data_IF_564802270521
#
_entry.id   IF_564802270521
#
_cell.length_a   1.000
_cell.length_b   1.000
_cell.length_c   1.000
_cell.angle_alpha   90.00
_cell.angle_beta   90.00
_cell.angle_gamma   90.00
#
_symmetry.space_group_name_H-M   'P 1'
#
loop_
_entity.id
_entity.type
_entity.pdbx_description
1 polymer ?
#
# COMPACT_ATOMS: atom_id res chain seq x y z
N UNK A 1 7.99 27.25 -6.88
CA UNK A 1 8.53 26.48 -8.13
C UNK A 1 7.36 26.37 -8.96
N UNK A 2 7.33 26.63 -10.68
CA UNK A 2 6.76 26.09 -11.43
C UNK A 2 6.59 24.54 -11.72
N UNK A 3 5.31 24.17 -11.76
CA UNK A 3 5.20 22.99 -12.55
C UNK A 3 6.27 22.49 -13.09
N UNK A 4 6.93 23.11 -13.85
CA UNK A 4 7.92 23.16 -15.10
C UNK A 4 9.24 22.29 -14.87
N UNK A 5 9.26 22.62 -12.76
CA UNK A 5 10.94 22.52 -12.24
C UNK A 5 10.93 21.15 -11.73
N UNK A 6 9.51 20.29 -11.60
CA UNK A 6 10.09 19.07 -10.38
C UNK A 6 11.03 18.10 -11.46
N UNK A 7 11.68 17.44 -10.56
CA UNK A 7 12.70 16.26 -10.96
C UNK A 7 11.82 15.20 -11.89
N UNK A 8 12.04 14.95 -12.87
CA UNK A 8 11.61 13.80 -13.74
C UNK A 8 12.36 12.78 -13.76
N UNK A 9 11.82 11.80 -13.74
CA UNK A 9 11.85 10.53 -13.35
C UNK A 9 11.73 10.25 -14.95
N UNK A 10 12.92 8.72 -15.71
CA UNK A 10 12.40 8.05 -16.83
C UNK A 10 12.44 7.05 -16.83
N UNK A 11 10.88 6.62 -17.59
CA UNK A 11 9.99 6.01 -18.13
C UNK A 11 11.17 5.06 -18.81
N UNK A 12 11.06 3.09 -18.23
CA UNK A 12 11.80 2.03 -18.72
C UNK A 12 11.08 1.10 -18.69
N UNK A 13 9.92 0.70 -18.30
CA UNK A 13 8.98 -0.11 -18.63
C UNK A 13 7.81 0.54 -19.93
N UNK A 14 8.86 0.89 -20.79
CA UNK A 14 7.63 1.54 -21.74
C UNK A 14 6.37 0.43 -22.23
N UNK A 15 6.10 -0.54 -22.67
CA UNK A 15 5.01 -1.24 -23.05
C UNK A 15 4.37 -1.89 -21.85
N UNK A 16 4.55 -1.81 -20.65
CA UNK A 16 3.81 -1.60 -19.48
C UNK A 16 3.28 0.09 -19.45
N UNK A 17 4.18 0.63 -19.59
CA UNK A 17 3.18 2.76 -19.62
C UNK A 17 2.53 2.51 -20.77
N UNK A 18 2.46 2.20 -22.18
CA UNK A 18 1.62 1.73 -23.55
C UNK A 18 0.32 1.55 -22.96
N UNK A 19 0.50 0.07 -22.14
CA UNK A 19 -0.49 -0.57 -21.76
C UNK A 19 -1.43 -0.10 -20.88
N UNK A 20 -0.79 0.67 -19.86
CA UNK A 20 -1.21 1.74 -18.59
C UNK A 20 -2.25 2.79 -19.16
N UNK A 21 -1.66 3.48 -20.80
CA UNK A 21 -1.76 4.40 -21.40
C UNK A 21 -3.45 4.03 -22.09
N UNK A 22 -3.83 2.75 -22.78
CA UNK A 22 -4.96 2.08 -23.20
C UNK A 22 -5.83 1.67 -22.46
N UNK A 23 -5.31 1.30 -21.55
CA UNK A 23 -5.85 0.54 -20.43
C UNK A 23 -6.14 -1.08 -20.64
N UNK A 24 -4.97 -1.44 -20.86
CA UNK A 24 -4.85 -3.01 -21.11
C UNK A 24 -3.75 -3.50 -20.70
N UNK A 25 -3.96 -5.08 -20.63
CA UNK A 25 -3.20 -6.07 -19.48
C UNK A 25 -1.56 -5.09 -20.02
N UNK A 26 -0.94 -5.03 -19.33
CA UNK A 26 0.63 -5.62 -19.93
C UNK A 26 1.34 -6.91 -20.55
N UNK A 27 2.04 -6.94 -21.38
CA UNK A 27 2.58 -8.55 -21.68
C UNK A 27 3.46 -8.52 -19.96
N UNK A 28 3.89 -9.88 -20.44
CA UNK A 28 5.03 -10.50 -19.63
C UNK A 28 5.99 -10.19 -20.01
N UNK A 29 6.99 -9.75 -18.75
CA UNK A 29 8.57 -9.44 -19.51
C UNK A 29 9.29 -9.94 -19.04
N UNK A 30 10.54 -10.50 -19.79
CA UNK A 30 11.76 -10.50 -19.03
C UNK A 30 12.71 -9.60 -18.43
N UNK A 31 12.74 -8.87 -17.46
CA UNK A 31 13.05 -7.44 -16.93
C UNK A 31 14.83 -8.23 -16.66
N UNK A 32 15.44 -8.82 -16.26
CA UNK A 32 16.73 -9.44 -16.30
C UNK A 32 16.77 -10.79 -16.31
N UNK A 33 17.94 -11.24 -16.92
CA UNK A 33 18.29 -12.87 -17.05
C UNK A 33 17.89 -13.29 -15.73
N UNK A 34 16.97 -14.25 -15.14
CA UNK A 34 15.92 -14.69 -14.33
C UNK A 34 15.10 -14.00 -13.25
N UNK A 35 14.85 -12.92 -13.98
CA UNK A 35 13.76 -12.01 -13.34
C UNK A 35 12.57 -11.49 -14.47
N UNK A 36 11.66 -11.84 -14.26
CA UNK A 36 10.23 -11.45 -14.61
C UNK A 36 9.23 -10.68 -14.29
N UNK A 37 8.64 -10.00 -15.05
CA UNK A 37 7.51 -9.42 -14.47
C UNK A 37 6.46 -10.06 -15.23
N UNK A 38 5.29 -10.04 -14.62
CA UNK A 38 4.10 -11.39 -14.49
C UNK A 38 2.70 -10.23 -13.99
N UNK A 39 2.00 -9.05 -15.03
CA UNK A 39 0.84 -8.26 -14.49
C UNK A 39 -0.28 -9.23 -14.79
N UNK A 40 -0.60 -9.31 -13.40
CA UNK A 40 -2.16 -9.87 -12.83
C UNK A 40 -2.87 -9.21 -12.24
N UNK A 41 -4.22 -9.29 -13.33
CA UNK A 41 -5.36 -8.44 -12.91
C UNK A 41 -5.68 -8.44 -11.65
N UNK A 42 -6.60 -6.85 -11.76
CA UNK A 42 -7.13 -6.49 -10.54
C UNK A 42 -8.53 -6.02 -11.16
N UNK A 43 -9.55 -6.93 -11.17
CA UNK A 43 -10.43 -6.78 -12.09
C UNK A 43 -11.51 -5.64 -11.12
N UNK A 44 -12.03 -4.62 -11.61
CA UNK A 44 -12.77 -3.39 -11.01
C UNK A 44 -12.15 -2.57 -9.83
N UNK A 45 -10.95 -2.46 -10.13
CA UNK A 45 -10.11 -1.56 -9.89
C UNK A 45 -9.59 -0.76 -10.72
N UNK A 46 -9.36 1.06 -10.06
CA UNK A 46 -8.96 1.90 -11.03
C UNK A 46 -7.47 1.56 -11.29
N UNK A 47 -6.45 0.67 -10.57
CA UNK A 47 -5.29 0.04 -10.57
C UNK A 47 -5.22 -0.78 -11.91
N UNK A 48 -5.82 -1.88 -12.08
CA UNK A 48 -6.48 -2.86 -13.18
C UNK A 48 -5.41 -3.93 -12.84
N UNK A 49 -4.20 -3.60 -12.51
CA UNK A 49 -3.58 -4.93 -11.82
C UNK A 49 -1.92 -4.65 -11.51
N UNK A 50 -1.23 -5.88 -10.71
CA UNK A 50 -0.53 -5.75 -9.49
C UNK A 50 0.53 -6.56 -10.12
N UNK A 51 1.81 -6.05 -10.37
CA UNK A 51 2.64 -6.95 -11.03
C UNK A 51 3.67 -8.02 -9.84
N UNK A 52 3.26 -9.31 -10.50
CA UNK A 52 3.96 -10.20 -9.73
C UNK A 52 5.03 -10.59 -10.02
N UNK A 53 6.38 -10.34 -8.94
CA UNK A 53 7.62 -10.51 -9.94
C UNK A 53 7.61 -11.89 -9.56
N UNK A 54 9.02 -12.49 -10.73
CA UNK A 54 9.32 -13.92 -10.69
C UNK A 54 11.05 -13.90 -10.85
N UNK A 55 11.61 -14.59 -9.82
CA UNK A 55 12.65 -14.99 -9.23
C UNK A 55 13.33 -16.25 -9.76
N UNK A 56 13.78 -16.74 -10.68
CA UNK A 56 14.47 -18.04 -11.16
C UNK A 56 15.64 -18.54 -10.06
N UNK A 57 15.36 -19.32 -9.23
CA UNK A 57 15.99 -20.28 -8.22
C UNK A 57 16.71 -21.44 -9.08
N UNK A 58 17.42 -22.31 -8.27
CA UNK A 58 18.13 -23.43 -8.67
C UNK A 58 17.17 -24.48 -8.93
N UNK A 59 16.05 -24.41 -8.15
CA UNK A 59 14.87 -25.42 -8.30
C UNK A 59 13.77 -25.27 -8.51
N UNK A 60 13.59 -23.93 -9.39
CA UNK A 60 12.00 -23.41 -9.53
C UNK A 60 12.34 -22.18 -9.88
N UNK A 61 10.71 -21.54 -9.05
CA UNK A 61 10.94 -19.87 -9.29
C UNK A 61 10.02 -19.58 -7.67
N UNK A 62 10.75 -17.87 -7.25
CA UNK A 62 10.15 -17.34 -6.13
C UNK A 62 8.96 -16.19 -6.66
N UNK A 63 7.82 -16.21 -6.17
CA UNK A 63 7.03 -15.20 -6.55
C UNK A 63 7.41 -13.32 -5.26
N UNK A 64 7.80 -12.70 -5.80
CA UNK A 64 6.82 -11.60 -5.27
C UNK A 64 5.56 -10.81 -5.64
N UNK A 65 5.00 -11.12 -4.66
CA UNK A 65 3.33 -10.84 -4.21
C UNK A 65 3.03 -11.77 -5.03
N UNK A 66 1.39 -12.13 -4.90
CA UNK A 66 0.59 -13.02 -5.35
C UNK A 66 -0.67 -12.98 -6.30
N UNK A 67 -1.24 -11.42 -5.92
CA UNK A 67 -2.16 -11.26 -7.19
C UNK A 67 -3.56 -10.96 -6.06
N UNK A 68 -4.70 -10.34 -6.74
CA UNK A 68 -5.86 -10.36 -6.28
C UNK A 68 -7.16 -11.77 -5.90
N UNK A 69 -7.59 -12.28 -4.84
CA UNK A 69 -8.02 -13.73 -4.63
C UNK A 69 -9.32 -13.97 -5.33
N UNK A 70 -9.11 -13.66 -6.57
CA UNK A 70 -10.55 -14.11 -7.35
C UNK A 70 -9.74 -15.09 -8.59
N UNK A 71 -10.74 -15.84 -9.13
CA UNK A 71 -10.61 -16.91 -10.20
C UNK A 71 -9.69 -16.34 -11.63
N UNK A 72 -10.24 -15.68 -11.90
CA UNK A 72 -9.69 -14.67 -13.00
C UNK A 72 -8.22 -14.17 -12.81
N UNK A 73 -7.61 -13.53 -11.64
CA UNK A 73 -6.36 -13.40 -11.23
C UNK A 73 -5.36 -14.27 -11.26
N UNK A 74 -6.19 -15.66 -10.79
CA UNK A 74 -5.36 -16.95 -10.51
C UNK A 74 -5.33 -17.36 -11.91
N UNK A 75 -6.23 -17.75 -13.15
CA UNK A 75 -6.01 -18.49 -14.19
C UNK A 75 -4.79 -17.05 -15.02
N UNK A 76 -5.05 -15.72 -14.98
CA UNK A 76 -3.83 -15.05 -15.29
C UNK A 76 -2.90 -15.23 -14.73
N UNK A 77 -2.62 -15.60 -13.66
CA UNK A 77 -1.15 -16.12 -13.18
C UNK A 77 -0.31 -16.74 -13.22
N UNK A 78 -1.02 -18.10 -13.20
CA UNK A 78 -0.86 -19.28 -14.35
C UNK A 78 -1.02 -19.37 -15.35
N UNK A 79 -1.25 -18.90 -16.30
CA UNK A 79 -1.20 -18.35 -17.85
C UNK A 79 0.17 -17.55 -18.22
N UNK A 80 0.38 -16.39 -17.18
CA UNK A 80 1.24 -15.77 -17.26
C UNK A 80 2.71 -16.74 -16.77
N UNK A 81 2.47 -17.71 -15.65
CA UNK A 81 3.93 -18.36 -15.82
C UNK A 81 4.33 -19.55 -16.89
N UNK A 82 2.97 -19.93 -17.40
CA UNK A 82 3.29 -20.85 -18.51
C UNK A 82 3.77 -20.37 -19.89
N UNK A 83 3.97 -18.64 -19.99
CA UNK A 83 4.53 -18.23 -21.02
C UNK A 83 5.80 -18.16 -20.71
N UNK A 84 6.47 -18.29 -19.49
CA UNK A 84 7.73 -18.47 -19.11
C UNK A 84 8.26 -19.92 -18.64
N UNK A 85 7.70 -20.93 -19.36
CA UNK A 85 7.91 -21.99 -19.24
C UNK A 85 7.77 -22.81 -17.77
N UNK A 86 7.12 -21.86 -17.08
CA UNK A 86 6.65 -22.67 -15.71
C UNK A 86 5.10 -22.96 -14.87
N UNK A 87 5.07 -23.31 -14.22
CA UNK A 87 3.80 -24.02 -13.76
C UNK A 87 3.33 -23.59 -12.81
N UNK A 88 2.44 -23.37 -11.32
CA UNK A 88 2.63 -23.34 -10.30
C UNK A 88 3.15 -24.32 -9.57
N UNK A 89 2.97 -25.52 -9.99
CA UNK A 89 4.06 -26.17 -9.02
C UNK A 89 5.53 -26.39 -8.92
N UNK A 90 6.02 -25.27 -9.75
CA UNK A 90 7.75 -25.05 -10.02
C UNK A 90 7.70 -23.69 -8.72
N UNK A 91 6.69 -22.86 -8.27
CA UNK A 91 6.92 -22.06 -7.05
C UNK A 91 7.71 -23.07 -6.48
N UNK A 92 8.16 -22.29 -5.62
CA UNK A 92 8.90 -22.47 -4.14
C UNK A 92 8.61 -21.89 -3.08
N UNK A 93 8.14 -20.44 -3.40
CA UNK A 93 8.29 -19.36 -2.45
C UNK A 93 7.32 -18.32 -2.70
N UNK A 94 6.72 -17.84 -2.00
CA UNK A 94 5.85 -16.10 -1.94
C UNK A 94 6.73 -15.59 -1.00
N UNK A 95 7.49 -14.31 -1.93
CA UNK A 95 7.66 -13.07 -0.91
C UNK A 95 6.66 -11.86 -1.18
N UNK A 96 6.54 -11.66 0.30
CA UNK A 96 5.11 -10.78 0.19
C UNK A 96 5.73 -9.49 0.91
N UNK A 97 5.20 -8.60 -0.08
CA UNK A 97 6.15 -7.01 0.04
C UNK A 97 5.04 -6.19 1.34
N UNK A 98 3.97 -6.38 1.00
CA UNK A 98 2.70 -5.90 2.51
C UNK A 98 1.31 -6.92 2.12
N UNK A 99 0.54 -6.72 3.68
CA UNK A 99 -0.27 -7.49 3.49
C UNK A 99 -1.53 -7.36 2.76
N UNK A 100 -1.59 -6.36 2.00
CA UNK A 100 -2.93 -5.74 0.92
C UNK A 100 -3.01 -6.85 -0.05
N UNK A 101 -4.54 -6.88 -0.19
CA UNK A 101 -5.18 -7.94 -0.79
C UNK A 101 -4.41 -8.40 -2.16
N UNK A 102 -4.26 -7.66 -3.30
CA UNK A 102 -3.29 -7.79 -4.21
C UNK A 102 -1.89 -8.10 -4.00
N UNK A 103 -1.42 -8.02 -3.20
CA UNK A 103 0.00 -8.94 -2.99
C UNK A 103 0.03 -9.63 -2.03
N UNK A 104 -1.12 -10.27 -1.47
CA UNK A 104 -1.40 -11.46 -0.91
C UNK A 104 -2.28 -12.10 -1.12
N UNK A 105 -3.13 -11.67 -1.55
CA UNK A 105 -4.64 -12.75 -1.65
C UNK A 105 -4.60 -13.82 -1.87
N UNK A 106 -3.45 -14.24 -3.39
CA UNK A 106 -3.15 -15.28 -3.63
C UNK A 106 -2.49 -16.33 -3.36
N UNK A 107 -1.70 -15.82 -2.26
CA UNK A 107 -0.45 -16.45 -1.43
C UNK A 107 -0.95 -17.95 -1.03
N UNK A 108 -2.23 -17.87 -0.30
CA UNK A 108 -2.60 -19.04 -0.16
C UNK A 108 -3.07 -20.09 -1.12
N UNK A 109 -3.65 -19.84 -2.07
CA UNK A 109 -3.92 -20.63 -2.72
C UNK A 109 -2.93 -21.37 -4.07
N UNK A 110 -1.49 -20.26 -3.61
CA UNK A 110 -0.27 -20.80 -4.54
C UNK A 110 0.27 -21.84 -3.62
N UNK A 111 0.29 -22.08 -2.18
CA UNK A 111 0.96 -22.72 -1.05
C UNK A 111 0.39 -23.43 -1.30
N UNK A 112 -1.42 -23.89 -1.32
CA UNK A 112 -2.48 -25.25 -1.58
C UNK A 112 -1.70 -26.09 -2.62
N UNK A 113 -1.34 -25.44 -3.92
CA UNK A 113 -1.13 -25.88 -5.17
C UNK A 113 0.22 -26.43 -5.60
N UNK A 114 1.50 -25.41 -4.95
CA UNK A 114 2.76 -25.94 -4.78
C UNK A 114 3.30 -26.42 -4.02
N UNK A 115 2.65 -26.31 -2.28
CA UNK A 115 3.67 -26.51 -1.51
C UNK A 115 4.40 -25.17 -1.41
N UNK A 116 4.56 -24.07 -1.88
CA UNK A 116 5.33 -23.06 -1.24
C UNK A 116 5.75 -22.64 -0.18
N UNK A 117 6.42 -22.10 0.67
CA UNK A 117 6.28 -21.27 1.82
C UNK A 117 6.05 -19.91 1.43
N UNK A 118 5.45 -19.25 2.10
CA UNK A 118 5.24 -17.49 2.06
C UNK A 118 5.46 -16.67 3.41
N UNK A 119 6.56 -15.62 2.97
CA UNK A 119 7.00 -15.06 4.05
C UNK A 119 6.49 -14.07 3.84
N UNK A 120 6.63 -12.71 5.13
CA UNK A 120 6.14 -11.18 4.69
C UNK A 120 6.68 -11.00 6.45
N UNK A 121 6.67 -9.44 6.59
CA UNK A 121 6.98 -9.12 7.86
C UNK A 121 6.01 -9.26 8.91
N UNK A 122 6.81 -9.14 10.58
CA UNK A 122 5.97 -9.47 11.54
C UNK A 122 4.62 -8.83 11.92
N UNK A 123 5.04 -7.24 11.30
CA UNK A 123 4.00 -6.14 11.44
C UNK A 123 2.49 -6.53 10.72
N UNK A 124 3.23 -7.32 9.41
CA UNK A 124 2.16 -7.24 8.51
C UNK A 124 1.44 -8.83 8.81
N UNK A 125 1.86 -9.37 9.33
CA UNK A 125 1.36 -10.61 9.98
C UNK A 125 0.28 -10.77 11.13
N UNK A 126 1.00 -9.79 11.64
CA UNK A 126 -0.03 -8.93 13.07
C UNK A 126 -1.49 -8.57 12.42
N UNK A 127 -1.43 -7.65 11.36
CA UNK A 127 -2.33 -7.35 10.70
C UNK A 127 -3.56 -8.64 10.12
N UNK A 128 -2.88 -9.58 9.58
CA UNK A 128 -3.95 -10.56 9.28
C UNK A 128 -3.48 -11.91 10.04
N UNK A 129 -2.88 -12.14 11.24
CA UNK A 129 -3.35 -13.18 11.81
C UNK A 129 -4.11 -12.65 12.69
N UNK A 130 -5.58 -12.45 12.35
CA UNK A 130 -7.05 -12.91 13.46
C UNK A 130 -7.94 -13.23 12.67
N UNK A 131 -8.70 -14.81 14.01
CA UNK A 131 -10.08 -14.89 13.77
C UNK A 131 -10.88 -14.14 13.98
N UNK A 132 -10.82 -12.84 12.97
CA UNK A 132 -12.25 -11.72 13.65
C UNK A 132 -13.43 -12.70 13.26
N UNK A 133 -14.11 -12.29 14.36
CA UNK A 133 -15.33 -12.86 14.10
C UNK A 133 -15.96 -11.95 13.11
N UNK A 134 -16.60 -11.85 12.19
CA UNK A 134 -17.32 -10.88 11.22
C UNK A 134 -18.47 -9.70 11.82
N UNK A 135 -18.93 -10.08 13.03
CA UNK A 135 -19.36 -9.03 13.74
C UNK A 135 -19.14 -7.79 14.50
N UNK A 136 -17.65 -8.55 15.22
CA UNK A 136 -16.79 -7.77 15.38
C UNK A 136 -16.05 -6.96 14.64
N UNK A 137 -15.63 -7.43 13.49
CA UNK A 137 -14.71 -6.46 12.39
C UNK A 137 -15.90 -5.24 12.37
N UNK A 138 -17.33 -5.44 11.83
CA UNK A 138 -18.00 -4.34 11.50
C UNK A 138 -18.33 -3.58 12.44
N UNK A 139 -18.71 -3.69 14.02
CA UNK A 139 -18.55 -3.04 14.85
C UNK A 139 -17.64 -2.09 15.05
N UNK A 140 -15.90 -2.99 15.10
CA UNK A 140 -15.15 -2.35 14.61
C UNK A 140 -15.29 -0.95 13.75
N UNK A 141 -15.43 -1.45 12.35
CA UNK A 141 -15.75 -0.58 11.28
C UNK A 141 -16.68 0.41 11.78
N UNK A 142 -17.89 0.24 12.01
CA UNK A 142 -18.92 1.68 12.25
C UNK A 142 -18.32 2.35 13.36
N UNK A 143 -17.59 1.88 14.82
CA UNK A 143 -17.39 2.78 15.53
C UNK A 143 -16.03 3.51 14.92
N UNK A 144 -15.23 2.83 14.08
CA UNK A 144 -14.31 4.30 13.30
C UNK A 144 -15.16 5.03 12.86
N UNK A 145 -16.07 4.92 12.07
CA UNK A 145 -16.64 5.86 11.11
C UNK A 145 -17.63 6.37 11.82
N UNK A 146 -18.48 6.32 13.00
CA UNK A 146 -18.69 7.35 13.93
C UNK A 146 -18.05 8.14 14.39
N UNK A 147 -16.51 7.87 15.03
CA UNK A 147 -15.60 8.25 15.62
C UNK A 147 -14.64 9.03 14.65
N UNK A 148 -15.11 9.27 13.01
CA UNK A 148 -14.61 10.07 12.16
C UNK A 148 -15.48 11.20 11.62
N UNK A 149 -16.91 11.14 12.65
CA UNK A 149 -18.05 12.19 12.13
C UNK A 149 -18.40 12.18 11.25
N UNK A 150 -18.78 10.63 10.11
CA UNK A 150 -19.16 10.43 9.14
C UNK A 150 -20.92 10.35 9.67
N UNK A 151 -21.83 11.11 8.92
CA UNK A 151 -23.26 11.40 8.86
C UNK A 151 -24.07 9.95 8.37
N UNK A 152 -25.25 9.84 9.61
CA UNK A 152 -25.73 8.50 9.64
C UNK A 152 -26.19 8.41 8.20
N UNK A 153 -26.33 9.50 6.72
CA UNK A 153 -26.91 9.10 5.83
C UNK A 153 -25.98 8.56 4.99
N UNK A 154 -24.48 8.81 4.69
CA UNK A 154 -23.05 8.29 4.36
C UNK A 154 -22.82 7.07 5.37
N UNK A 155 -23.43 6.44 6.20
CA UNK A 155 -23.00 5.34 6.70
C UNK A 155 -22.87 4.04 5.96
N UNK A 156 -24.25 4.07 5.47
CA UNK A 156 -24.36 2.32 4.70
C UNK A 156 -23.47 2.74 3.55
N UNK A 157 -23.08 3.27 2.89
CA UNK A 157 -21.97 3.19 1.73
C UNK A 157 -20.63 2.93 2.09
N UNK A 158 -19.94 3.71 3.35
CA UNK A 158 -18.69 3.15 3.76
C UNK A 158 -18.68 2.05 4.59
N UNK A 159 -19.16 1.50 5.28
CA UNK A 159 -19.68 0.01 6.04
C UNK A 159 -19.20 -0.90 5.19
N UNK A 160 -18.28 -1.15 5.75
CA UNK A 160 -17.45 -3.19 4.68
C UNK A 160 -18.80 -4.04 5.31
N UNK A 161 -18.70 -4.40 4.28
CA UNK A 161 -19.49 -5.78 4.46
C UNK A 161 -18.40 -6.85 4.94
N UNK A 162 -18.94 -7.65 5.82
CA UNK A 162 -17.96 -9.02 6.64
C UNK A 162 -18.24 -9.88 5.12
N UNK A 163 -19.06 -10.18 4.08
CA UNK A 163 -18.78 -10.93 3.12
C UNK A 163 -17.89 -10.46 2.47
N UNK A 164 -17.48 -9.34 2.13
CA UNK A 164 -16.23 -9.07 1.44
C UNK A 164 -14.89 -9.62 2.52
N UNK A 165 -15.10 -9.53 3.42
CA UNK A 165 -13.66 -10.18 4.58
C UNK A 165 -13.55 -11.76 4.24
N UNK A 166 -14.72 -12.03 4.07
CA UNK A 166 -14.86 -13.87 3.85
C UNK A 166 -13.43 -14.44 2.41
N UNK A 167 -13.80 -13.63 2.04
CA UNK A 167 -12.43 -13.78 1.01
C UNK A 167 -10.74 -13.43 0.92
N UNK A 168 -10.71 -12.70 1.81
CA UNK A 168 -9.75 -12.31 2.90
C UNK A 168 -9.28 -13.41 3.99
N UNK A 169 -10.36 -13.85 4.76
CA UNK A 169 -10.15 -15.20 5.79
C UNK A 169 -9.11 -16.47 5.07
N UNK A 170 -8.88 -16.33 3.77
CA UNK A 170 -8.38 -17.36 3.57
C UNK A 170 -6.62 -16.77 3.10
N UNK A 171 -6.16 -15.70 3.97
CA UNK A 171 -4.65 -14.98 3.65
C UNK A 171 -4.31 -16.30 4.95
N UNK A 172 -2.67 -16.50 4.24
CA UNK A 172 -1.91 -17.71 4.52
C UNK A 172 -1.32 -17.25 6.11
N UNK A 173 -1.02 -17.60 6.76
CA UNK A 173 -0.12 -17.34 8.33
C UNK A 173 1.37 -17.74 7.25
N UNK A 174 1.73 -16.13 7.60
CA UNK A 174 3.15 -16.31 6.83
C UNK A 174 4.16 -18.00 7.63
N UNK A 175 4.60 -19.05 6.57
CA UNK A 175 5.83 -19.77 6.99
C UNK A 175 7.17 -19.43 7.67
N UNK A 176 7.21 -18.10 7.13
CA UNK A 176 8.63 -17.89 7.71
C UNK A 176 8.50 -16.20 7.77
N UNK A 177 9.01 -15.00 8.87
CA UNK A 177 9.02 -13.75 8.86
C UNK A 177 9.95 -12.87 8.25
N UNK A 178 10.03 -12.13 7.82
CA UNK A 178 11.19 -11.42 6.93
C UNK A 178 11.14 -10.46 7.48
N UNK A 179 12.74 -10.02 8.15
CA UNK A 179 13.05 -8.57 8.27
C UNK A 179 13.88 -7.50 7.67
N UNK A 180 14.33 -6.30 8.35
CA UNK A 180 15.37 -5.55 7.54
C UNK A 180 16.70 -5.85 7.27
N UNK A 181 17.46 -5.89 6.10
CA UNK A 181 18.74 -6.25 5.90
C UNK A 181 18.99 -7.34 5.47
N UNK A 182 17.80 -9.03 5.87
CA UNK A 182 17.51 -10.16 5.45
C UNK A 182 17.82 -10.65 4.27
N UNK A 183 18.49 -11.75 3.64
CA UNK A 183 18.60 -11.95 2.43
C UNK A 183 17.56 -13.72 2.22
N UNK A 184 16.44 -13.35 1.97
CA UNK A 184 15.51 -14.22 2.65
C UNK A 184 15.83 -15.59 1.84
N UNK A 185 16.54 -15.46 0.60
CA UNK A 185 16.23 -16.59 -0.29
C UNK A 185 17.81 -17.11 -0.42
N UNK A 186 18.06 -18.34 0.29
CA UNK A 186 18.96 -19.20 -0.02
C UNK A 186 20.33 -19.40 -1.15
N UNK A 187 19.41 -19.35 -2.06
CA UNK A 187 20.24 -19.58 -3.32
C UNK A 187 20.19 -18.12 -4.33
N UNK A 188 19.82 -17.26 -3.74
CA UNK A 188 19.65 -16.25 -4.52
C UNK A 188 19.83 -14.64 -3.61
N UNK A 189 21.37 -14.64 -2.97
CA UNK A 189 21.60 -14.08 -1.84
C UNK A 189 21.88 -12.65 -2.26
N UNK A 190 21.59 -12.58 -3.41
CA UNK A 190 21.70 -10.63 -3.82
C UNK A 190 20.34 -10.31 -3.86
N UNK A 191 19.64 -11.28 -3.07
CA UNK A 191 18.49 -10.57 -2.92
C UNK A 191 18.13 -10.28 -1.52
N UNK A 192 17.98 -8.90 -1.03
CA UNK A 192 17.69 -8.14 0.21
C UNK A 192 16.75 -7.57 0.65
N UNK A 193 15.68 -8.00 1.82
CA UNK A 193 14.86 -6.93 2.44
C UNK A 193 15.27 -5.43 2.65
N UNK A 194 14.33 -4.35 2.46
CA UNK A 194 14.36 -3.32 3.05
C UNK A 194 13.35 -2.89 3.58
N UNK A 195 13.20 -2.81 4.76
CA UNK A 195 11.97 -2.47 5.56
C UNK A 195 11.12 -1.30 5.55
N UNK A 196 10.37 -0.59 4.58
CA UNK A 196 9.74 0.61 4.52
C UNK A 196 8.60 0.70 5.04
N UNK A 197 7.97 0.98 6.21
CA UNK A 197 7.10 1.03 7.16
C UNK A 197 6.27 2.67 6.41
N UNK A 198 4.74 2.42 6.55
CA UNK A 198 3.99 3.48 6.64
C UNK A 198 3.02 3.28 5.34
N UNK A 199 3.22 2.69 4.74
CA UNK A 199 1.74 2.31 3.93
C UNK A 199 0.88 0.98 4.29
N UNK A 200 2.19 0.07 4.85
CA UNK A 200 1.82 -0.70 5.83
C UNK A 200 2.58 -0.99 7.22
N UNK A 201 2.14 -1.33 8.51
CA UNK A 201 3.30 -1.17 9.39
C UNK A 201 4.42 -2.27 8.76
N UNK A 202 4.64 -3.00 8.19
CA UNK A 202 5.43 -4.29 8.07
C UNK A 202 5.89 -4.09 6.50
N UNK A 203 5.49 -3.13 5.65
CA UNK A 203 5.97 -3.07 3.93
C UNK A 203 7.60 -3.27 3.81
N UNK A 204 7.69 -4.06 3.22
CA UNK A 204 8.92 -4.23 2.39
C UNK A 204 9.05 -4.02 1.04
N UNK A 205 10.65 -3.32 0.62
CA UNK A 205 11.09 -3.34 -0.66
C UNK A 205 11.94 -4.67 -0.21
N UNK A 206 12.58 -5.00 -1.80
CA UNK A 206 13.26 -5.85 -2.32
C UNK A 206 14.44 -5.44 -2.95
N UNK A 207 15.89 -5.09 -2.39
CA UNK A 207 16.70 -4.95 -3.26
C UNK A 207 17.56 -5.61 -3.91
N UNK A 208 17.31 -6.18 -5.21
CA UNK A 208 18.89 -6.85 -5.78
C UNK A 208 19.93 -5.98 -6.45
N UNK A 209 20.68 -6.71 -5.63
CA UNK A 209 21.87 -6.03 -5.61
C UNK A 209 22.96 -6.56 -6.71
N UNK A 210 22.43 -7.63 -7.27
CA UNK A 210 23.26 -7.95 -8.50
C UNK A 210 22.89 -8.05 -9.94
N UNK A 211 21.37 -6.94 -10.38
CA UNK A 211 21.30 -6.29 -11.19
C UNK A 211 20.88 -4.69 -10.95
N UNK A 212 20.98 -4.07 -9.76
CA UNK A 212 21.05 -2.92 -9.05
C UNK A 212 19.43 -2.64 -9.34
N UNK A 213 19.06 -2.92 -8.96
CA UNK A 213 17.18 -2.88 -9.04
C UNK A 213 16.82 -2.84 -7.85
N UNK A 214 15.62 -2.06 -7.89
CA UNK A 214 14.73 -1.70 -6.63
C UNK A 214 13.51 -2.31 -7.32
N UNK A 215 12.82 -3.66 -6.34
CA UNK A 215 11.50 -4.05 -6.22
C UNK A 215 10.62 -3.62 -5.12
N UNK A 216 9.93 -2.37 -5.45
CA UNK A 216 9.55 -1.24 -4.09
C UNK A 216 8.14 -1.07 -3.57
N UNK A 217 7.47 -2.23 -4.62
CA UNK A 217 6.13 -2.95 -3.73
C UNK A 217 5.43 -1.54 -3.71
N UNK A 218 4.33 -1.03 -3.26
CA UNK A 218 4.01 0.13 -2.67
C UNK A 218 4.46 1.20 -2.21
N UNK A 219 5.79 1.13 -2.16
CA UNK A 219 6.49 2.02 -1.36
C UNK A 219 6.41 3.47 -2.13
N UNK A 220 7.23 3.02 -3.26
CA UNK A 220 7.17 3.77 -4.60
C UNK A 220 7.08 3.55 -5.98
N UNK A 221 5.57 4.28 -6.53
CA UNK A 221 5.11 4.31 -7.72
C UNK A 221 5.57 5.15 -8.99
N UNK A 222 5.16 5.16 -10.22
CA UNK A 222 5.74 6.32 -11.08
C UNK A 222 4.99 7.85 -11.19
N UNK A 223 3.67 7.89 -10.58
CA UNK A 223 2.96 8.53 -11.25
C UNK A 223 1.73 8.54 -9.65
N UNK A 224 1.76 7.99 -9.46
CA UNK A 224 0.66 8.03 -7.82
C UNK A 224 1.22 8.06 -6.86
N UNK A 225 0.74 8.99 -5.81
CA UNK A 225 0.95 8.30 -4.10
C UNK A 225 0.52 7.10 -3.91
N UNK A 226 1.20 6.16 -3.07
CA UNK A 226 0.78 5.19 -2.55
C UNK A 226 -0.23 5.39 -1.37
N UNK A 227 -1.70 4.70 -1.08
CA UNK A 227 -2.16 5.66 0.45
C UNK A 227 -2.05 4.87 1.51
N UNK A 228 -1.57 5.98 2.03
CA UNK A 228 -1.81 5.74 3.67
C UNK A 228 -2.49 6.16 4.33
N UNK A 229 -2.86 5.42 5.59
CA UNK A 229 -3.81 5.74 6.22
C UNK A 229 -2.96 4.90 7.90
N UNK A 230 -3.94 5.10 8.89
CA UNK A 230 -3.84 4.93 9.95
C UNK A 230 -4.25 3.57 10.29
N UNK A 231 -3.32 2.25 10.44
CA UNK A 231 -3.89 1.16 10.56
C UNK A 231 -4.02 0.55 12.38
N UNK A 232 -4.98 -0.44 12.73
CA UNK A 232 -5.09 -0.66 14.13
C UNK A 232 -4.13 -0.88 14.68
N UNK A 233 -3.42 -1.71 14.28
CA UNK A 233 -2.19 -2.23 15.46
C UNK A 233 -1.09 -1.06 15.69
N UNK A 234 -1.38 -0.26 14.64
CA UNK A 234 0.00 0.65 14.28
C UNK A 234 -0.69 1.93 15.40
N UNK A 235 0.21 1.90 16.41
CA UNK A 235 -0.41 3.08 17.12
C UNK A 235 0.90 4.08 16.86
N UNK A 236 1.05 5.28 16.05
CA UNK A 236 1.74 5.76 15.71
C UNK A 236 1.56 6.78 14.64
N UNK A 237 2.29 7.48 13.70
CA UNK A 237 2.05 8.72 12.63
C UNK A 237 2.86 7.71 11.13
N UNK A 238 1.73 7.24 10.67
CA UNK A 238 2.03 6.20 9.21
C UNK A 238 2.62 7.13 8.34
N UNK A 239 2.25 8.63 8.47
CA UNK A 239 2.73 9.64 7.24
C UNK A 239 4.42 10.30 7.61
N UNK A 240 4.30 9.83 8.86
CA UNK A 240 5.67 10.03 9.31
C UNK A 240 6.61 9.41 8.70
N UNK A 241 6.35 7.84 9.40
CA UNK A 241 7.24 6.68 9.12
C UNK A 241 7.48 6.54 7.46
N UNK A 242 6.57 6.90 6.66
CA UNK A 242 6.55 6.76 5.57
C UNK A 242 7.24 7.86 4.67
N UNK A 243 7.34 9.01 5.40
CA UNK A 243 8.38 10.15 5.06
C UNK A 243 9.83 9.79 5.17
N UNK A 244 10.03 8.88 6.77
CA UNK A 244 11.06 8.75 6.88
C UNK A 244 11.98 7.80 6.43
N UNK A 245 11.14 6.62 6.05
CA UNK A 245 11.11 5.14 4.95
C UNK A 245 11.62 6.10 3.92
N UNK A 246 11.19 6.94 2.94
CA UNK A 246 10.83 7.35 1.91
C UNK A 246 12.38 8.31 1.22
N UNK A 247 12.59 9.02 2.70
CA UNK A 247 13.85 9.81 3.01
C UNK A 247 15.38 8.68 3.16
N UNK A 248 15.13 7.39 3.54
CA UNK A 248 15.88 6.61 4.14
C UNK A 248 16.62 5.90 2.89
N UNK A 249 15.98 6.10 1.69
CA UNK A 249 16.31 5.59 0.45
C UNK A 249 16.90 6.66 -1.00
N UNK A 250 17.05 7.69 0.01
CA UNK A 250 17.97 8.74 -1.03
C UNK A 250 19.18 8.66 -1.03
N UNK A 251 19.96 8.48 -2.66
CA UNK A 251 21.07 8.06 -3.03
C UNK A 251 21.66 6.81 -3.19
N UNK A 252 20.48 6.13 -2.97
CA UNK A 252 21.06 4.20 -3.16
C UNK A 252 21.08 4.26 -4.81
N UNK A 253 20.35 5.29 -5.60
CA UNK A 253 20.49 4.99 -7.33
C UNK A 253 20.03 3.44 -8.00
N UNK A 254 18.89 3.15 -7.48
CA UNK A 254 19.07 1.61 -8.12
C UNK A 254 19.01 2.39 -9.73
N UNK A 255 19.67 1.27 -10.86
CA UNK A 255 19.37 1.52 -12.40
C UNK A 255 17.68 1.42 -12.74
N UNK A 256 16.68 0.32 -11.92
CA UNK A 256 15.53 0.23 -12.74
C UNK A 256 14.80 0.21 -10.71
N UNK A 257 13.99 0.89 -10.88
CA UNK A 257 12.78 0.39 -9.77
C UNK A 257 11.60 -0.09 -10.59
N UNK A 258 10.85 -1.33 -10.09
CA UNK A 258 9.60 -2.16 -9.94
C UNK A 258 8.86 -2.01 -9.30
N UNK A 259 7.88 -1.13 -9.39
CA UNK A 259 6.63 -1.15 -8.63
C UNK A 259 5.70 -2.35 -8.68
N UNK A 260 4.53 -2.13 -7.83
CA UNK A 260 3.42 -3.20 -8.03
C UNK A 260 2.54 -2.86 -8.69
N UNK A 261 2.30 -1.60 -8.91
CA UNK A 261 1.21 -0.99 -10.00
C UNK A 261 2.24 -0.31 -10.85
N UNK A 262 1.51 0.00 -12.25
CA UNK A 262 1.90 0.82 -13.05
C UNK A 262 2.69 0.19 -13.75
N UNK A 263 4.15 1.32 -13.90
CA UNK A 263 5.01 0.71 -14.88
C UNK A 263 6.71 1.18 -14.50
N UNK A 264 7.69 0.31 -14.66
CA UNK A 264 8.47 0.02 -14.41
C UNK A 264 9.59 1.62 -14.84
N UNK A 265 10.51 2.55 -13.61
CA UNK A 265 11.06 3.58 -14.02
C UNK A 265 11.99 3.40 -13.26
N UNK A 266 12.93 5.01 -13.78
CA UNK A 266 14.15 5.32 -12.93
C UNK A 266 14.57 6.72 -12.71
N UNK A 267 15.09 6.76 -11.76
CA UNK A 267 15.18 8.25 -11.26
C UNK A 267 14.62 8.52 -9.40
N UNK A 268 15.26 7.84 -8.50
CA UNK A 268 14.25 7.33 -7.65
C UNK A 268 14.48 8.41 -6.27
N UNK A 269 15.54 9.30 -6.68
CA UNK A 269 15.95 10.74 -5.57
C UNK A 269 14.48 11.60 -6.39
N UNK A 270 14.75 11.98 -7.54
CA UNK A 270 13.35 12.54 -8.01
C UNK A 270 12.13 12.38 -8.04
N UNK A 271 11.66 11.06 -8.02
CA UNK A 271 10.56 10.51 -7.05
C UNK A 271 10.00 10.54 -5.99
N UNK A 272 11.55 10.87 -5.04
CA UNK A 272 10.85 10.77 -3.39
C UNK A 272 11.03 12.06 -3.43
N UNK A 273 11.25 13.24 -4.03
CA UNK A 273 11.11 14.76 -3.97
C UNK A 273 9.96 14.88 -4.22
N UNK A 274 9.73 14.24 -5.81
CA UNK A 274 7.94 14.55 -6.05
C UNK A 274 6.77 13.96 -5.06
N UNK A 275 7.22 12.68 -4.40
CA UNK A 275 5.95 12.65 -2.92
C UNK A 275 5.99 13.32 -1.90
N UNK A 276 7.34 13.67 -1.53
CA UNK A 276 7.67 14.97 -0.67
C UNK A 276 6.91 16.06 -0.67
N UNK A 277 7.15 16.66 -1.87
CA UNK A 277 6.23 17.56 -2.67
C UNK A 277 4.76 17.63 -2.61
N UNK A 278 4.32 16.12 -2.67
CA UNK A 278 3.46 15.98 -2.63
C UNK A 278 2.07 16.22 -1.15
N UNK A 279 2.88 15.51 -0.07
CA UNK A 279 2.63 15.52 1.12
C UNK A 279 2.78 16.37 1.85
N UNK A 280 3.73 17.24 1.57
CA UNK A 280 3.33 18.87 1.97
C UNK A 280 2.23 19.64 1.59
N UNK A 281 2.17 19.74 0.15
CA UNK A 281 1.08 20.29 -0.33
C UNK A 281 -0.10 20.07 0.32
N UNK A 282 -0.39 18.87 0.61
CA UNK A 282 -1.29 17.96 1.22
C UNK A 282 -2.07 17.97 2.75
N UNK A 283 -0.16 18.60 3.26
CA UNK A 283 -0.49 18.83 4.93
C UNK A 283 -0.73 20.33 4.90
N UNK A 284 -0.22 21.36 3.78
CA UNK A 284 -0.71 22.28 3.91
C UNK A 284 -2.39 22.99 3.48
N UNK A 285 -2.69 21.70 2.34
CA UNK A 285 -4.52 22.11 2.39
C UNK A 285 -5.08 21.46 3.92
N UNK A 286 -4.76 20.29 4.29
CA UNK A 286 -5.26 19.57 5.43
C UNK A 286 -5.45 21.08 6.34
N UNK A 287 -4.15 21.65 6.84
CA UNK A 287 -4.14 22.36 8.15
C UNK A 287 -4.86 23.98 7.48
N UNK A 288 -4.75 24.21 6.24
CA UNK A 288 -6.57 25.46 6.19
C UNK A 288 -7.65 24.91 6.07
N UNK A 289 -7.83 23.51 5.63
CA UNK A 289 -9.06 23.53 6.29
C UNK A 289 -9.81 22.85 8.38
N UNK A 290 -8.92 22.51 8.46
CA UNK A 290 -8.74 22.86 10.19
C UNK A 290 -9.02 24.02 10.61
N UNK A 291 -7.98 25.26 10.17
CA UNK A 291 -8.20 26.51 10.33
C UNK A 291 -9.65 27.20 9.90
N UNK A 292 -10.29 27.10 8.72
CA UNK A 292 -11.57 27.63 8.23
C UNK A 292 -12.78 26.89 8.92
N UNK A 293 -12.59 25.28 9.50
CA UNK A 293 -13.43 24.67 10.25
C UNK A 293 -12.71 24.08 11.39
N UNK A 294 -12.57 24.73 12.77
CA UNK A 294 -12.04 24.77 13.94
C UNK A 294 -13.36 23.14 14.41
N UNK A 295 -13.18 22.56 15.29
CA UNK A 295 -13.61 21.71 15.86
C UNK A 295 -14.28 20.75 14.88
N UNK A 296 -13.97 20.18 13.45
CA UNK A 296 -14.75 19.29 12.69
C UNK A 296 -13.92 18.25 12.94
N UNK A 297 -14.68 16.87 12.72
CA UNK A 297 -13.92 15.61 12.37
C UNK A 297 -12.93 15.19 11.33
N UNK A 298 -12.87 14.29 10.89
CA UNK A 298 -11.55 13.46 9.84
C UNK A 298 -13.21 13.91 8.56
N UNK A 299 -14.56 13.15 9.14
CA UNK A 299 -15.34 13.18 7.80
C UNK A 299 -14.78 14.60 7.03
N UNK A 300 -15.78 15.22 7.66
CA UNK A 300 -16.06 17.02 7.42
C UNK A 300 -14.19 17.67 6.84
N UNK A 301 -13.18 17.23 7.27
CA UNK A 301 -12.07 17.91 7.03
C UNK A 301 -12.18 17.05 5.61
N UNK A 302 -11.88 15.90 5.46
CA UNK A 302 -11.82 14.94 4.24
C UNK A 302 -12.98 15.88 2.95
N UNK A 303 -13.70 16.19 3.62
CA UNK A 303 -15.31 16.84 2.51
C UNK A 303 -14.81 18.01 2.01
N UNK A 304 -13.65 18.39 2.41
CA UNK A 304 -13.06 20.15 2.13
C UNK A 304 -11.81 20.05 1.31
N UNK A 305 -11.29 18.69 1.06
CA UNK A 305 -10.06 18.53 0.19
C UNK A 305 -10.63 18.11 -0.88
N UNK A 306 -9.26 19.19 -1.90
CA UNK A 306 -8.91 18.51 -3.39
C UNK A 306 -8.91 17.51 -3.63
N UNK A 307 -9.86 16.30 -4.08
CA UNK A 307 -9.76 14.87 -4.37
C UNK A 307 -9.72 14.99 -6.63
N UNK A 308 -9.00 14.13 -6.89
CA UNK A 308 -9.08 13.84 -8.29
C UNK A 308 -10.38 13.76 -9.00
N UNK A 309 -11.32 13.24 -8.49
CA UNK A 309 -12.38 13.27 -9.14
C UNK A 309 -13.61 13.88 -8.21
N UNK A 310 -13.15 14.59 -7.45
CA UNK A 310 -14.18 15.88 -6.35
C UNK A 310 -14.57 14.77 -5.47
N UNK A 311 -15.33 15.59 -4.06
CA UNK A 311 -15.41 14.27 -3.09
C UNK A 311 -16.90 14.16 -3.53
N UNK A 312 -17.72 14.69 -3.83
CA UNK A 312 -19.27 14.22 -4.39
C UNK A 312 -19.24 12.90 -5.20
N UNK A 313 -18.11 12.52 -6.12
CA UNK A 313 -18.06 11.25 -7.39
C UNK A 313 -17.27 10.77 -6.30
N UNK A 314 -16.78 10.55 -5.44
CA UNK A 314 -16.00 9.39 -4.63
C UNK A 314 -16.67 8.89 -3.34
N UNK A 315 -16.69 7.73 -3.94
CA UNK A 315 -17.87 6.86 -2.59
C UNK A 315 -17.40 5.44 -2.56
N UNK A 316 -18.20 5.04 -1.30
CA UNK A 316 -17.31 3.68 -0.93
C UNK A 316 -16.18 3.59 -0.30
N UNK A 317 -14.86 2.58 -1.00
CA UNK A 317 -14.26 2.01 -0.31
C UNK A 317 -13.22 3.70 -0.93
N UNK A 318 -12.90 4.15 -2.01
CA UNK A 318 -12.64 5.46 -2.13
C UNK A 318 -12.68 6.56 -1.39
N UNK A 319 -13.74 7.02 -1.04
CA UNK A 319 -14.12 7.52 -0.04
C UNK A 319 -13.53 7.38 1.37
N UNK A 320 -14.02 5.79 1.89
CA UNK A 320 -12.51 5.27 2.90
C UNK A 320 -11.35 5.51 2.76
N UNK A 321 -10.96 5.27 1.72
CA UNK A 321 -9.31 5.69 1.88
C UNK A 321 -8.94 7.26 2.17
N UNK A 322 -9.72 7.68 1.49
CA UNK A 322 -9.89 9.24 1.19
C UNK A 322 -9.87 9.66 2.66
N UNK A 323 -10.36 9.34 3.55
CA UNK A 323 -10.69 9.44 5.06
C UNK A 323 -9.78 9.10 5.63
N UNK A 324 -9.23 7.40 5.53
CA UNK A 324 -8.02 7.03 5.99
C UNK A 324 -6.57 8.12 5.76
N UNK A 325 -6.53 8.64 4.64
CA UNK A 325 -5.37 9.31 4.27
C UNK A 325 -5.55 10.58 4.61
N UNK A 326 -6.76 10.93 5.19
CA UNK A 326 -6.75 12.50 5.85
C UNK A 326 -6.60 12.20 6.97
N UNK A 327 -6.68 11.39 8.00
CA UNK A 327 -6.55 11.05 9.22
C UNK A 327 -4.64 10.99 9.62
N UNK A 328 -4.47 10.21 8.49
CA UNK A 328 -2.91 9.78 8.37
C UNK A 328 -2.41 11.47 8.53
N UNK A 329 -2.56 12.26 8.03
CA UNK A 329 -2.07 13.38 7.59
C UNK A 329 -2.32 14.42 8.80
N UNK A 330 -3.45 14.47 9.44
CA UNK A 330 -3.98 14.99 10.75
C UNK A 330 -3.57 14.78 11.91
N UNK A 331 -2.94 13.11 12.08
CA UNK A 331 -2.08 12.44 13.15
C UNK A 331 -0.07 13.32 12.59
N UNK A 332 -0.24 13.04 11.92
CA UNK A 332 1.24 14.05 11.24
C UNK A 332 1.27 15.50 11.95
N UNK A 333 0.52 16.31 11.32
CA UNK A 333 0.27 17.86 11.92
C UNK A 333 -0.16 18.01 12.88
N UNK A 334 -0.37 16.93 14.14
CA UNK A 334 -0.34 17.35 15.55
C UNK A 334 0.89 16.68 16.25
N UNK A 335 1.74 15.50 15.28
CA UNK A 335 2.81 14.99 15.72
C UNK A 335 3.71 16.13 15.81
N UNK A 336 3.76 16.96 14.68
CA UNK A 336 4.83 18.16 14.09
C UNK A 336 4.19 19.18 15.01
N UNK A 337 3.12 19.40 15.79
CA UNK A 337 2.76 20.48 17.27
C UNK A 337 2.00 21.40 15.91
N UNK A 338 1.74 21.30 15.26
CA UNK A 338 0.74 22.18 14.76
C UNK A 338 -0.36 22.11 14.73
N UNK A 339 -1.22 21.42 15.40
CA UNK A 339 -2.78 21.36 15.65
C UNK A 339 -2.58 20.55 16.75
N UNK A 340 -3.77 20.27 17.49
CA UNK A 340 -3.94 19.86 18.73
C UNK A 340 -5.81 19.01 18.38
N UNK A 341 -5.35 17.98 18.92
CA UNK A 341 -6.63 17.34 19.05
C UNK A 341 -7.10 17.02 20.87
N UNK A 342 -8.98 18.08 20.49
CA UNK A 342 -9.46 18.02 21.79
C UNK A 342 -10.79 17.07 21.50
N UNK A 343 -10.86 16.11 22.48
CA UNK A 343 -12.14 15.10 22.03
C UNK A 343 -13.31 16.14 22.55
N UNK A 344 -14.48 15.92 21.23
CA UNK A 344 -15.58 16.22 21.27
C UNK A 344 -16.53 16.03 22.27
N UNK A 345 -16.44 15.22 23.11
CA UNK A 345 -17.13 15.06 24.36
C UNK A 345 -16.92 15.14 25.97
N UNK A 346 -15.19 15.16 25.87
CA UNK A 346 -14.63 14.61 27.34
C UNK A 346 -14.31 13.41 27.38
N UNK A 347 -14.72 12.89 26.65
CA UNK A 347 -14.50 11.14 26.87
C UNK A 347 -13.25 11.02 26.37
N UNK A 348 -11.96 10.77 27.26
CA UNK A 348 -10.85 10.04 26.81
C UNK A 348 -11.18 8.62 26.33
N UNK A 349 -11.40 8.04 25.10
CA UNK A 349 -11.11 6.28 25.05
C UNK A 349 -9.52 5.80 25.44
N UNK A 350 -9.99 5.11 26.51
CA UNK A 350 -8.38 4.36 27.03
C UNK A 350 -8.17 3.42 25.68
N UNK A 351 -6.59 3.62 25.22
CA UNK A 351 -6.34 2.84 24.32
C UNK A 351 -5.66 3.54 22.82
N UNK A 352 -6.48 4.42 22.35
CA UNK A 352 -6.25 5.19 21.01
C UNK A 352 -5.73 6.66 20.80
N UNK A 353 -4.90 6.92 20.83
CA UNK A 353 -4.39 8.68 21.12
C UNK A 353 -4.88 9.12 19.40
N UNK A 354 -5.62 8.41 18.64
CA UNK A 354 -5.97 8.53 17.27
C UNK A 354 -7.46 9.14 16.80
N UNK A 355 -8.47 9.02 17.96
CA UNK A 355 -10.08 9.13 17.56
C UNK A 355 -10.24 9.71 18.39
N UNK A 356 -9.79 11.02 18.34
CA UNK A 356 -10.50 12.24 18.93
C UNK A 356 -10.76 13.30 17.71
N UNK A 357 -11.79 13.66 17.99
CA UNK A 357 -12.83 14.60 16.62
C UNK A 357 -12.64 15.78 16.41
N UNK A 358 -12.24 16.70 17.28
CA UNK A 358 -12.15 17.92 17.33
C UNK A 358 -10.59 18.29 17.30
N UNK A 359 -10.26 19.13 15.86
CA UNK A 359 -9.22 19.41 15.98
C UNK A 359 -8.74 20.96 15.80
N UNK A 360 -7.97 21.37 16.65
CA UNK A 360 -7.98 23.09 16.43
C UNK A 360 -6.62 23.23 16.12
N UNK A 361 -6.16 24.90 15.66
CA UNK A 361 -5.06 24.95 15.53
C UNK A 361 -4.10 25.14 16.60
N UNK A 362 -2.83 25.26 16.45
CA UNK A 362 -1.95 25.00 18.13
C UNK A 362 -2.13 26.55 18.77
N UNK A 363 -2.60 27.61 18.54
CA UNK A 363 -2.32 28.80 18.73
C UNK A 363 -3.68 28.94 19.75
N UNK A 364 -4.79 27.81 19.74
CA UNK A 364 -6.12 28.04 20.30
C UNK A 364 -6.40 27.14 21.43
N UNK A 365 -5.13 26.36 22.00
CA UNK A 365 -5.34 26.04 23.44
C UNK A 365 -4.91 26.45 24.60
#
# INVERSE_FOLDING_TARGET
MTITDRPNITVTGHLQKEAWRVRELPPVELVRPGLWSIPVIFPNNPLRYVNVYVIEVSNGIVLIDAGWPVDEAWKNLNDGLQSIGYSITDVEGVLVTHNHADHLGLAGRIRDASGAWVAMHELDQIEVDFDIDPAVFKRAGETWLIKAGVEEHDMPDLIVDAGQFVEFAKIPKADRLITDGERPLPNAQHIRTLWTPGHSPGHVCFIDEKHNLLISGDHVLPRISPHISVHPSEHGDPLGLYIDSLNAMRGMNPEEILPAHEYRFSGLDARIEQMNIHHEERLAEVLVAINEHPGAGTYEISSKLSWSHGWDNTHGMLRRAAMGETLAHIVHLERRGLINNIPRDGRIYEGDLITTDAWFPAALG
#
